data_IF_042913774168
#
_entry.id   IF_042913774168
#
_cell.length_a   1.000
_cell.length_b   1.000
_cell.length_c   1.000
_cell.angle_alpha   90.00
_cell.angle_beta   90.00
_cell.angle_gamma   90.00
#
_symmetry.space_group_name_H-M   'P 1'
#
loop_
_entity.id
_entity.type
_entity.pdbx_description
1 polymer ?
#
# COMPACT_ATOMS: atom_id res chain seq x y z
N UNK A 1 -34.27 30.16 -65.17
CA UNK A 1 -32.95 31.34 -64.76
C UNK A 1 -33.75 31.65 -63.18
N UNK A 2 -32.95 31.40 -62.26
CA UNK A 2 -33.21 32.01 -60.62
C UNK A 2 -32.62 31.60 -59.54
N UNK A 3 -31.10 31.07 -59.88
CA UNK A 3 -29.95 30.49 -58.86
C UNK A 3 -29.53 31.51 -57.69
N UNK A 4 -30.80 32.40 -57.32
CA UNK A 4 -30.37 33.58 -56.26
C UNK A 4 -31.40 33.60 -55.02
N UNK A 5 -31.81 32.35 -54.68
CA UNK A 5 -32.77 32.39 -53.66
C UNK A 5 -32.34 31.69 -52.53
N UNK A 6 -31.08 31.24 -52.19
CA UNK A 6 -30.65 29.76 -51.54
C UNK A 6 -30.28 30.33 -50.48
N UNK A 7 -29.29 31.38 -50.18
CA UNK A 7 -28.48 31.90 -49.29
C UNK A 7 -28.99 33.21 -48.30
N UNK A 8 -30.37 33.20 -48.06
CA UNK A 8 -30.11 34.06 -47.02
C UNK A 8 -31.40 33.89 -45.93
N UNK A 9 -31.49 32.01 -45.55
CA UNK A 9 -31.64 31.97 -44.08
C UNK A 9 -31.13 30.96 -43.22
N UNK A 10 -29.50 31.31 -43.37
CA UNK A 10 -28.52 30.21 -42.41
C UNK A 10 -28.14 30.90 -41.22
N UNK A 11 -28.64 32.14 -41.11
CA UNK A 11 -28.11 32.98 -39.90
C UNK A 11 -28.96 33.59 -38.47
N UNK A 12 -29.93 32.50 -38.38
CA UNK A 12 -30.86 32.56 -36.74
C UNK A 12 -30.62 31.25 -36.34
N UNK A 13 -29.88 30.61 -35.94
CA UNK A 13 -29.71 29.47 -35.00
C UNK A 13 -28.29 29.61 -34.28
N UNK A 14 -27.61 30.20 -33.89
CA UNK A 14 -25.83 30.24 -33.13
C UNK A 14 -26.37 30.52 -31.60
N UNK A 15 -27.62 30.04 -31.10
CA UNK A 15 -27.65 30.76 -29.45
C UNK A 15 -27.76 29.37 -28.54
N UNK A 16 -27.06 29.01 -27.56
CA UNK A 16 -26.93 28.03 -26.42
C UNK A 16 -26.93 26.71 -26.66
N UNK A 17 -25.34 26.42 -26.99
CA UNK A 17 -24.45 25.33 -26.27
C UNK A 17 -23.21 25.90 -25.30
N UNK A 18 -23.84 26.75 -24.61
CA UNK A 18 -22.87 26.55 -23.60
C UNK A 18 -23.12 24.97 -22.26
N UNK A 19 -23.04 24.15 -22.91
CA UNK A 19 -22.40 22.75 -22.53
C UNK A 19 -21.39 22.83 -21.20
N UNK A 20 -22.13 22.53 -20.18
CA UNK A 20 -21.30 22.67 -19.03
C UNK A 20 -20.21 21.77 -18.99
N UNK A 21 -18.94 22.39 -19.06
CA UNK A 21 -17.39 22.09 -18.47
C UNK A 21 -17.67 21.06 -17.59
N UNK A 22 -18.38 19.89 -17.71
CA UNK A 22 -18.03 18.71 -16.91
C UNK A 22 -16.67 18.87 -16.13
N UNK A 23 -16.26 19.28 -15.31
CA UNK A 23 -15.15 18.83 -14.28
C UNK A 23 -14.47 17.76 -14.53
N UNK A 24 -14.06 17.02 -15.56
CA UNK A 24 -13.31 16.11 -15.41
C UNK A 24 -12.19 16.26 -14.39
N UNK A 25 -12.33 15.42 -13.59
CA UNK A 25 -11.62 15.11 -12.47
C UNK A 25 -10.42 15.25 -12.82
N UNK A 26 -9.35 15.79 -12.62
CA UNK A 26 -7.82 15.64 -13.19
C UNK A 26 -7.51 14.36 -11.99
N UNK A 27 -7.21 13.21 -13.29
CA UNK A 27 -6.25 12.34 -12.75
C UNK A 27 -5.42 12.65 -11.53
N UNK A 28 -5.26 11.93 -10.35
CA UNK A 28 -4.51 11.98 -9.73
C UNK A 28 -3.26 12.29 -9.99
N UNK A 29 -2.32 11.54 -11.09
CA UNK A 29 -1.26 12.09 -11.50
C UNK A 29 -0.72 13.71 -11.75
N UNK A 30 -1.86 14.27 -12.21
CA UNK A 30 -1.69 15.30 -12.36
C UNK A 30 -1.22 16.44 -11.55
N UNK A 31 -1.80 15.76 -10.35
CA UNK A 31 -1.29 17.05 -9.07
C UNK A 31 -0.42 16.33 -8.24
N UNK A 32 0.73 15.55 -8.69
CA UNK A 32 1.46 14.82 -8.28
C UNK A 32 1.32 13.74 -6.98
N UNK A 33 0.03 13.21 -6.74
CA UNK A 33 -0.16 12.20 -6.01
C UNK A 33 0.23 10.85 -6.42
N UNK A 34 1.02 10.01 -5.71
CA UNK A 34 0.64 8.29 -5.90
C UNK A 34 0.27 7.63 -4.74
N UNK A 35 -0.73 7.29 -5.75
CA UNK A 35 -1.50 6.33 -4.63
C UNK A 35 -0.65 5.00 -4.63
N UNK A 36 -0.38 4.43 -3.04
CA UNK A 36 0.20 2.86 -2.97
C UNK A 36 -0.95 2.39 -2.12
N UNK A 37 -1.14 0.71 -2.53
CA UNK A 37 -1.56 -0.05 -2.35
C UNK A 37 -1.02 -0.80 -1.15
N UNK A 38 -1.54 -0.95 0.03
CA UNK A 38 -1.28 -2.14 0.58
C UNK A 38 -2.09 -3.31 1.67
N UNK A 39 -1.65 -3.95 0.98
CA UNK A 39 -2.37 -5.70 1.52
C UNK A 39 -1.81 -6.50 2.50
N UNK A 40 -2.96 -6.77 3.79
CA UNK A 40 -2.45 -7.24 4.83
C UNK A 40 -2.67 -8.80 4.84
N UNK A 41 -2.44 -9.64 5.71
CA UNK A 41 -2.77 -10.76 6.30
C UNK A 41 -4.00 -10.63 7.67
N UNK A 42 -4.51 -9.27 8.00
CA UNK A 42 -5.40 -9.04 9.20
C UNK A 42 -6.61 -8.89 8.86
N UNK A 43 -7.98 -9.09 9.39
CA UNK A 43 -9.41 -8.68 9.00
C UNK A 43 -9.12 -7.29 9.23
N UNK A 44 -10.16 -6.62 8.57
CA UNK A 44 -10.59 -4.98 8.66
C UNK A 44 -10.80 -4.81 10.28
N UNK A 45 -9.75 -3.59 10.51
CA UNK A 45 -9.85 -2.99 12.02
C UNK A 45 -9.51 -3.89 13.11
N UNK A 46 -8.60 -5.20 12.99
CA UNK A 46 -8.73 -6.30 13.74
C UNK A 46 -7.38 -5.36 14.86
N UNK A 47 -8.11 -5.40 15.95
CA UNK A 47 -7.03 -4.80 17.35
C UNK A 47 -5.34 -5.10 17.24
N UNK A 48 -4.49 -3.70 17.18
CA UNK A 48 -3.28 -3.26 16.82
C UNK A 48 -3.01 -3.60 15.51
N UNK A 49 -2.89 -4.68 15.03
CA UNK A 49 -2.43 -5.01 13.66
C UNK A 49 -3.05 -4.59 12.79
N UNK A 50 -4.86 -4.98 12.65
CA UNK A 50 -5.07 -4.14 11.30
C UNK A 50 -5.05 -2.66 11.77
N UNK A 51 -5.68 -2.53 12.81
CA UNK A 51 -5.49 -1.10 12.99
C UNK A 51 -4.51 0.22 12.87
N UNK A 52 -2.83 -0.60 12.90
CA UNK A 52 -1.47 -0.17 13.26
C UNK A 52 -1.32 -0.02 11.70
N UNK A 53 -1.69 -1.10 10.23
CA UNK A 53 -1.80 -0.69 9.19
C UNK A 53 -2.28 0.54 8.93
N UNK A 54 -3.37 0.77 9.21
CA UNK A 54 -4.35 1.71 9.03
C UNK A 54 -3.57 3.02 9.57
N UNK A 55 -2.78 3.24 10.92
CA UNK A 55 -2.60 4.46 11.43
C UNK A 55 -1.27 4.50 10.38
N UNK A 56 -0.43 3.49 9.96
CA UNK A 56 0.50 3.66 9.47
C UNK A 56 0.33 4.54 8.09
N UNK A 57 -0.66 4.03 7.21
CA UNK A 57 -1.04 4.35 5.79
C UNK A 57 -1.59 5.94 6.19
N UNK A 58 -2.39 6.49 7.04
CA UNK A 58 -2.78 7.97 7.46
C UNK A 58 -1.05 8.62 7.87
N UNK A 59 -0.74 7.93 8.47
CA UNK A 59 0.81 8.69 9.00
C UNK A 59 1.66 8.76 7.72
N UNK A 60 2.28 7.66 6.64
CA UNK A 60 2.30 7.93 5.47
C UNK A 60 1.97 9.51 4.48
N UNK A 61 0.41 9.32 4.58
CA UNK A 61 -0.15 10.23 3.64
C UNK A 61 -0.30 11.77 4.52
N UNK A 62 0.02 11.91 5.65
CA UNK A 62 0.06 12.90 6.74
C UNK A 62 1.46 13.40 6.57
N UNK A 63 3.09 13.02 7.03
CA UNK A 63 4.13 13.11 6.43
C UNK A 63 4.42 13.24 4.95
N UNK A 64 3.60 12.97 4.03
CA UNK A 64 4.28 13.28 3.25
C UNK A 64 3.58 14.74 2.62
N UNK A 65 2.41 15.59 3.23
CA UNK A 65 1.94 16.39 2.76
C UNK A 65 0.81 16.06 1.62
N UNK A 66 0.10 15.02 1.47
CA UNK A 66 -0.73 14.53 1.00
C UNK A 66 -0.43 13.72 -0.51
N UNK A 67 1.17 14.18 -0.51
CA UNK A 67 1.83 13.71 -2.05
C UNK A 67 1.86 12.10 -1.83
N UNK A 68 2.14 11.31 -0.85
CA UNK A 68 1.74 9.69 -0.95
C UNK A 68 0.46 9.42 -0.46
N UNK A 69 -0.69 8.29 -0.72
CA UNK A 69 -1.69 8.39 0.02
C UNK A 69 -1.54 6.63 -0.49
N UNK A 70 -2.06 5.78 0.75
CA UNK A 70 -1.80 4.65 1.25
C UNK A 70 -3.28 4.05 1.13
N UNK A 71 -3.80 3.24 0.12
CA UNK A 71 -4.98 2.57 0.18
C UNK A 71 -4.61 0.77 1.23
N UNK A 72 -5.21 0.86 2.16
CA UNK A 72 -5.14 -0.62 2.94
C UNK A 72 -6.31 -2.07 2.56
N UNK A 73 -5.85 -2.72 2.03
CA UNK A 73 -6.67 -4.41 2.40
C UNK A 73 -6.61 -5.38 3.11
N UNK A 74 -7.79 -4.99 3.51
CA UNK A 74 -7.82 -6.27 4.62
C UNK A 74 -7.72 -7.43 3.94
N UNK A 75 -7.65 -8.70 4.99
CA UNK A 75 -7.04 -9.69 4.26
C UNK A 75 -8.60 -10.81 3.23
N UNK A 76 -8.05 -11.12 2.96
CA UNK A 76 -8.87 -11.55 1.33
C UNK A 76 -9.62 -10.11 0.59
N UNK A 77 -9.55 -9.32 0.92
CA UNK A 77 -10.32 -7.92 -0.11
C UNK A 77 -9.25 -7.51 -1.46
N UNK A 78 -8.04 -7.83 -1.37
CA UNK A 78 -7.49 -7.64 -3.01
C UNK A 78 -6.87 -9.10 -3.36
N UNK A 79 -5.94 -9.85 -2.37
CA UNK A 79 -5.13 -11.02 -2.97
C UNK A 79 -5.36 -12.09 -1.18
N UNK A 80 -5.51 -13.45 -1.22
CA UNK A 80 -5.41 -13.98 -0.32
C UNK A 80 -4.36 -13.82 0.40
N UNK A 81 -4.49 -13.87 1.66
CA UNK A 81 -3.60 -13.28 3.03
C UNK A 81 -2.41 -13.50 2.84
N UNK A 82 -2.09 -14.75 2.47
CA UNK A 82 -0.95 -15.53 2.54
C UNK A 82 -0.31 -15.38 1.02
N UNK A 83 -0.46 -14.68 -0.12
CA UNK A 83 -0.10 -14.37 -0.67
C UNK A 83 0.17 -12.93 -1.91
N UNK A 84 -0.03 -12.20 0.06
CA UNK A 84 0.51 -10.65 0.15
C UNK A 84 1.66 -10.32 -0.15
N UNK A 85 2.67 -11.79 -0.01
CA UNK A 85 4.67 -11.27 0.01
C UNK A 85 4.57 -11.55 -1.75
N UNK A 86 4.09 -12.50 -2.29
CA UNK A 86 4.06 -12.34 -3.70
C UNK A 86 3.54 -11.48 -4.58
N UNK A 87 2.51 -11.03 -4.01
CA UNK A 87 2.19 -10.03 -4.68
C UNK A 87 2.73 -8.47 -4.82
N UNK A 88 3.27 -7.97 -3.39
CA UNK A 88 4.34 -7.31 -3.29
C UNK A 88 5.55 -7.36 -4.42
N UNK A 89 6.47 -8.57 -4.32
CA UNK A 89 7.66 -9.36 -4.68
C UNK A 89 7.40 -9.61 -6.20
N UNK A 90 5.84 -9.28 -7.03
CA UNK A 90 5.46 -9.06 -8.19
C UNK A 90 5.69 -7.73 -8.78
N UNK A 91 5.02 -7.01 -8.06
CA UNK A 91 4.78 -5.47 -8.33
C UNK A 91 2.91 -5.94 -8.65
N UNK A 92 2.13 -6.05 -7.93
CA UNK A 92 1.04 -6.42 -7.93
C UNK A 92 0.53 -5.43 -6.54
N UNK A 93 1.13 -5.21 -5.65
CA UNK A 93 1.06 -4.26 -4.42
C UNK A 93 2.17 -3.58 -4.24
N UNK A 94 2.19 -2.89 -3.76
CA UNK A 94 3.25 -1.65 -3.10
C UNK A 94 4.01 -1.64 -1.81
N UNK A 95 2.91 -2.53 -0.92
CA UNK A 95 2.82 -3.08 0.03
C UNK A 95 2.39 -3.93 0.85
N UNK A 96 2.87 -4.56 1.84
CA UNK A 96 2.26 -6.03 2.36
C UNK A 96 2.65 -4.97 4.08
N UNK A 97 1.43 -6.14 4.70
CA UNK A 97 1.74 -5.47 5.99
C UNK A 97 0.94 -7.40 7.06
N UNK A 98 2.16 -7.43 7.38
CA UNK A 98 2.26 -8.98 7.97
C UNK A 98 2.97 -9.38 8.87
N UNK A 99 3.54 -10.48 9.35
CA UNK A 99 4.42 -11.42 10.44
C UNK A 99 4.99 -12.49 9.42
N UNK A 100 6.41 -11.86 8.87
CA UNK A 100 7.45 -12.87 8.41
C UNK A 100 7.64 -14.47 8.63
N UNK A 101 7.19 -15.05 9.43
CA UNK A 101 6.96 -16.36 9.47
C UNK A 101 6.14 -17.04 8.66
N UNK A 102 5.06 -16.95 8.53
CA UNK A 102 4.26 -17.03 7.50
C UNK A 102 4.85 -17.51 6.24
N UNK A 103 6.30 -16.73 5.51
CA UNK A 103 6.59 -17.43 4.24
C UNK A 103 8.23 -18.04 4.59
N UNK A 104 7.99 -19.01 5.90
CA UNK A 104 9.08 -19.72 6.27
C UNK A 104 9.23 -21.03 5.32
N UNK A 105 8.42 -21.64 4.65
CA UNK A 105 9.05 -21.98 3.41
C UNK A 105 9.65 -21.75 1.75
N UNK A 106 9.39 -20.06 2.06
CA UNK A 106 10.57 -19.37 1.09
C UNK A 106 12.02 -19.54 1.63
N UNK A 107 11.99 -19.30 3.01
CA UNK A 107 13.49 -19.38 3.92
C UNK A 107 13.39 -19.47 5.32
N UNK A 108 13.44 -20.25 6.06
CA UNK A 108 13.69 -20.41 7.38
C UNK A 108 14.01 -19.19 7.95
N UNK A 109 14.56 -18.23 7.76
CA UNK A 109 15.70 -16.95 7.91
C UNK A 109 14.40 -16.30 8.83
N UNK A 110 13.27 -16.33 7.96
CA UNK A 110 12.52 -15.06 7.95
C UNK A 110 12.00 -15.22 9.77
N UNK A 111 12.06 -16.25 10.06
CA UNK A 111 11.35 -16.45 11.69
C UNK A 111 12.30 -15.88 12.46
N UNK A 112 13.74 -15.16 12.11
CA UNK A 112 14.17 -14.26 13.67
C UNK A 112 14.07 -13.21 12.90
N UNK A 113 13.13 -13.35 12.50
CA UNK A 113 12.52 -11.41 11.99
C UNK A 113 11.09 -11.36 12.36
N UNK A 114 10.51 -12.44 13.12
CA UNK A 114 9.13 -12.32 13.70
C UNK A 114 9.33 -13.18 15.41
N UNK A 115 9.78 -14.20 15.32
CA UNK A 115 9.16 -14.88 16.86
C UNK A 115 9.57 -16.05 16.86
N UNK A 116 11.09 -16.54 17.62
CA UNK A 116 11.97 -17.58 17.92
C UNK A 116 11.43 -17.88 19.08
N UNK A 117 11.22 -19.06 19.95
CA UNK A 117 10.91 -19.64 21.31
C UNK A 117 12.36 -19.64 21.50
N UNK A 118 12.19 -18.65 22.95
CA UNK A 118 12.92 -18.57 24.36
C UNK A 118 13.98 -17.41 23.53
N UNK A 119 13.75 -16.64 22.74
CA UNK A 119 14.22 -15.52 21.69
C UNK A 119 14.33 -14.44 22.49
N UNK A 120 14.07 -13.44 21.66
CA UNK A 120 14.40 -12.05 22.13
C UNK A 120 13.23 -11.46 22.73
N UNK A 121 13.20 -10.60 23.75
CA UNK A 121 12.16 -9.93 24.16
C UNK A 121 11.93 -8.49 23.14
N UNK A 122 11.10 -8.27 22.90
CA UNK A 122 10.74 -6.83 22.16
C UNK A 122 11.50 -5.89 22.18
N UNK A 123 12.23 -5.55 23.12
CA UNK A 123 12.53 -4.41 23.35
C UNK A 123 14.44 -4.78 22.62
N UNK A 124 14.67 -6.25 22.92
CA UNK A 124 15.77 -7.04 22.23
C UNK A 124 15.57 -6.76 20.80
N UNK A 125 14.83 -7.50 20.20
CA UNK A 125 14.83 -7.57 18.97
C UNK A 125 14.71 -6.04 18.25
N UNK A 126 14.09 -5.05 18.96
CA UNK A 126 13.98 -3.81 18.54
C UNK A 126 15.64 -3.17 18.56
N UNK A 127 15.96 -3.57 19.59
CA UNK A 127 17.58 -3.39 19.68
C UNK A 127 18.29 -3.52 18.87
N UNK A 128 18.16 -4.82 18.63
CA UNK A 128 18.98 -5.98 17.35
C UNK A 128 18.88 -5.34 15.67
N UNK A 129 17.25 -5.20 15.56
CA UNK A 129 17.22 -4.45 13.87
C UNK A 129 17.93 -3.21 14.11
N UNK A 130 17.80 -2.23 15.03
CA UNK A 130 18.30 -1.16 14.69
C UNK A 130 19.69 -1.04 15.01
N UNK A 131 20.48 -1.54 15.55
CA UNK A 131 22.10 -1.35 16.75
C UNK A 131 22.64 -2.71 16.19
N UNK A 132 22.06 -3.87 16.14
CA UNK A 132 23.05 -5.12 16.03
C UNK A 132 22.79 -5.59 15.00
N UNK A 133 22.33 -5.22 13.78
CA UNK A 133 23.13 -5.83 12.19
C UNK A 133 21.84 -6.29 12.00
N UNK A 134 20.26 -6.38 12.78
CA UNK A 134 19.67 -7.31 12.36
C UNK A 134 18.80 -6.69 11.17
N UNK A 135 19.11 -5.10 10.44
CA UNK A 135 18.18 -4.40 9.24
C UNK A 135 19.18 -4.95 8.21
N UNK A 136 20.26 -5.24 8.70
CA UNK A 136 20.88 -5.40 7.29
C UNK A 136 21.11 -6.85 7.03
N UNK A 137 20.84 -8.02 7.82
CA UNK A 137 20.42 -9.10 7.36
C UNK A 137 19.13 -9.28 6.99
N UNK A 138 18.14 -8.39 7.69
CA UNK A 138 16.79 -8.74 6.99
C UNK A 138 16.27 -8.05 5.41
N UNK A 139 17.21 -7.05 5.55
CA UNK A 139 17.93 -6.36 3.87
C UNK A 139 18.31 -8.00 2.62
N UNK A 140 19.62 -8.11 3.36
CA UNK A 140 19.86 -9.08 2.39
C UNK A 140 18.61 -10.48 1.91
N UNK A 141 18.04 -10.68 2.91
CA UNK A 141 17.12 -11.77 3.00
C UNK A 141 16.00 -11.57 2.43
N UNK A 142 15.18 -9.99 2.33
CA UNK A 142 14.21 -9.57 1.59
C UNK A 142 14.83 -9.24 0.28
N UNK A 143 15.93 -8.86 0.04
CA UNK A 143 16.29 -8.44 -1.19
C UNK A 143 16.44 -9.45 -2.07
N UNK A 144 16.77 -10.63 -1.79
CA UNK A 144 16.12 -12.33 -2.70
C UNK A 144 15.33 -12.03 -3.97
N UNK A 145 14.19 -11.26 -2.86
CA UNK A 145 12.71 -11.48 -3.25
C UNK A 145 12.29 -10.31 -4.04
N UNK A 146 13.20 -9.03 -4.06
CA UNK A 146 13.06 -7.70 -4.66
C UNK A 146 12.12 -7.10 -3.67
N UNK A 147 12.54 -7.46 -2.14
CA UNK A 147 11.59 -6.69 -1.33
C UNK A 147 12.57 -5.90 -0.06
N UNK A 148 12.37 -4.87 0.57
CA UNK A 148 12.60 -3.86 1.96
C UNK A 148 11.30 -4.33 3.10
N UNK A 149 11.84 -4.57 3.97
CA UNK A 149 11.16 -5.04 5.03
C UNK A 149 11.55 -3.90 6.13
N UNK A 150 10.74 -3.41 7.42
CA UNK A 150 10.80 -2.59 7.79
C UNK A 150 9.99 -2.89 9.39
N UNK A 151 10.37 -3.18 10.77
CA UNK A 151 9.31 -3.25 11.79
C UNK A 151 9.16 -2.22 11.96
N UNK A 152 7.47 -2.52 11.98
CA UNK A 152 6.50 -1.45 12.27
C UNK A 152 5.89 -1.41 13.55
N UNK A 153 5.48 -2.88 14.21
CA UNK A 153 5.17 -3.06 15.45
C UNK A 153 5.22 -4.53 16.37
N UNK A 154 4.63 -4.63 17.15
CA UNK A 154 4.76 -6.11 18.37
C UNK A 154 3.78 -5.67 19.00
N UNK A 155 3.26 -7.67 19.13
CA UNK A 155 2.36 -7.48 19.73
C UNK A 155 2.32 -7.79 21.07
N UNK A 156 3.73 -8.06 21.96
CA UNK A 156 4.33 -8.38 22.84
C UNK A 156 4.75 -10.01 22.83
N UNK A 157 5.13 -10.53 24.16
CA UNK A 157 5.52 -11.39 24.24
C UNK A 157 4.29 -12.86 23.98
N UNK A 158 4.32 -14.26 23.12
CA UNK A 158 3.69 -14.81 23.18
C UNK A 158 3.68 -15.99 23.98
N UNK A 159 3.08 -16.61 24.82
CA UNK A 159 3.13 -17.67 25.55
C UNK A 159 2.99 -18.67 24.59
N UNK A 160 3.82 -20.05 24.58
CA UNK A 160 4.28 -21.02 23.64
C UNK A 160 2.86 -21.82 24.15
N UNK A 161 2.30 -22.74 23.35
CA UNK A 161 1.00 -22.91 23.30
C UNK A 161 1.12 -24.51 22.30
#
# INVERSE_FOLDING_TARGET
MKRRRFLSGATQGLAVAAVGASSLASPALAQGIRQLNMVTTWPRDFPGLGTGARRLAESITRMSGGKLTVEVFAAGERVPPFESFDAVSSGNADLYHAIEYYWQDRSRAFNFFAAVPFGLTQAEMDAWIKYGGGQELWDELAGEFGLKNFAMGNTGVQMGG
#
